data_IF_619175515433
#
_entry.id   IF_619175515433
#
_cell.length_a   1.000
_cell.length_b   1.000
_cell.length_c   1.000
_cell.angle_alpha   90.00
_cell.angle_beta   90.00
_cell.angle_gamma   90.00
#
_symmetry.space_group_name_H-M   'P 1'
#
loop_
_entity.id
_entity.type
_entity.pdbx_description
1 polymer ?
#
# COMPACT_ATOMS: atom_id res chain seq x y z
N UNK A 1 4.11 50.71 -47.80
CA UNK A 1 3.56 50.18 -47.42
C UNK A 1 4.53 49.45 -46.13
N UNK A 2 5.38 49.35 -46.21
CA UNK A 2 6.43 48.75 -45.29
C UNK A 2 6.79 49.28 -43.62
N UNK A 3 6.34 50.88 -43.85
CA UNK A 3 6.08 51.43 -42.31
C UNK A 3 5.33 51.09 -41.25
N UNK A 4 4.13 49.95 -41.87
CA UNK A 4 2.89 49.60 -41.09
C UNK A 4 3.49 48.57 -39.77
N UNK A 5 4.21 47.77 -41.01
CA UNK A 5 4.78 46.35 -40.27
C UNK A 5 5.64 46.75 -39.25
N UNK A 6 6.23 47.69 -39.41
CA UNK A 6 7.32 47.83 -38.37
C UNK A 6 6.46 48.57 -36.53
N UNK A 7 5.69 48.03 -36.70
CA UNK A 7 4.41 48.36 -35.78
C UNK A 7 4.41 46.94 -35.08
N UNK A 8 3.86 46.43 -36.27
CA UNK A 8 3.03 45.13 -35.44
C UNK A 8 3.75 44.41 -34.48
N UNK A 9 3.14 44.04 -33.69
CA UNK A 9 3.54 43.40 -31.92
C UNK A 9 2.54 41.96 -32.11
N UNK A 10 2.96 40.91 -31.71
CA UNK A 10 2.28 39.38 -31.42
C UNK A 10 3.08 39.31 -29.80
N UNK A 11 1.95 39.09 -29.08
CA UNK A 11 2.02 38.83 -27.65
C UNK A 11 1.28 37.57 -27.43
N UNK A 12 1.89 36.57 -27.25
CA UNK A 12 1.05 35.16 -26.86
C UNK A 12 1.60 34.78 -25.45
N UNK A 13 0.52 34.53 -24.31
CA UNK A 13 0.68 34.43 -23.16
C UNK A 13 -0.14 32.73 -23.06
N UNK A 14 1.26 31.79 -22.62
CA UNK A 14 1.13 30.37 -22.62
C UNK A 14 0.97 30.15 -20.80
N UNK A 15 0.10 29.02 -20.66
CA UNK A 15 0.35 28.82 -19.37
C UNK A 15 1.02 27.10 -19.66
N UNK A 16 2.09 27.25 -18.92
CA UNK A 16 3.57 25.91 -18.77
C UNK A 16 3.35 25.21 -17.33
N UNK A 17 2.78 24.26 -17.70
CA UNK A 17 3.02 23.79 -15.69
C UNK A 17 4.43 23.18 -15.59
N UNK A 18 4.93 22.83 -14.20
CA UNK A 18 5.93 22.10 -13.90
C UNK A 18 5.78 21.65 -12.18
N UNK A 19 6.50 20.61 -12.21
CA UNK A 19 6.55 19.92 -10.81
C UNK A 19 7.04 20.22 -9.70
N UNK A 20 6.20 21.06 -8.52
CA UNK A 20 7.62 21.00 -7.51
C UNK A 20 7.31 20.02 -6.72
N UNK A 21 8.85 19.36 -6.32
CA UNK A 21 8.99 18.36 -5.58
C UNK A 21 9.03 19.63 -4.07
N UNK A 22 9.14 20.35 -3.62
CA UNK A 22 8.86 20.23 -2.41
C UNK A 22 7.79 20.92 -1.88
N UNK A 23 6.65 20.60 -2.58
CA UNK A 23 5.08 20.70 -2.20
C UNK A 23 4.54 19.53 -1.40
N UNK A 24 4.97 19.29 -0.23
CA UNK A 24 4.55 18.06 0.78
C UNK A 24 2.92 17.65 0.96
N UNK A 25 2.16 19.00 0.50
CA UNK A 25 0.45 19.01 1.16
C UNK A 25 -0.27 19.87 -0.27
N UNK A 26 -0.79 19.13 -0.66
CA UNK A 26 -2.09 19.78 -1.95
C UNK A 26 -1.65 19.03 -3.50
N UNK A 27 -1.82 20.24 -4.53
CA UNK A 27 -1.52 19.43 -5.43
C UNK A 27 0.06 19.77 -5.94
N UNK A 28 0.97 19.46 -6.33
CA UNK A 28 2.33 19.56 -6.91
C UNK A 28 2.72 20.07 -8.77
N UNK A 29 1.58 20.17 -8.99
CA UNK A 29 1.78 20.74 -10.03
C UNK A 29 1.53 22.34 -10.18
N UNK A 30 2.42 23.00 -10.35
CA UNK A 30 2.50 24.55 -10.30
C UNK A 30 2.32 25.00 -11.74
N UNK A 31 1.59 26.03 -12.10
CA UNK A 31 0.94 26.86 -13.17
C UNK A 31 2.13 27.65 -13.46
N UNK A 32 2.88 28.04 -14.33
CA UNK A 32 3.10 29.62 -14.61
C UNK A 32 2.83 30.40 -15.85
N UNK A 33 2.76 31.62 -15.94
CA UNK A 33 2.43 32.18 -17.10
C UNK A 33 3.63 32.35 -17.88
N UNK A 34 4.05 31.63 -18.94
CA UNK A 34 5.02 32.19 -20.37
C UNK A 34 4.31 33.53 -21.25
N UNK A 35 5.10 34.57 -21.26
CA UNK A 35 4.71 35.53 -22.46
C UNK A 35 5.99 35.35 -23.49
N UNK A 36 5.20 34.97 -24.66
CA UNK A 36 6.41 34.97 -25.75
C UNK A 36 5.68 36.55 -26.63
N UNK A 37 6.79 37.66 -26.84
CA UNK A 37 6.62 38.73 -27.58
C UNK A 37 7.26 38.66 -28.74
N UNK A 38 7.01 39.68 -29.54
CA UNK A 38 7.63 39.42 -31.22
C UNK A 38 7.23 40.55 -31.67
N UNK A 39 7.88 41.85 -32.12
CA UNK A 39 7.95 42.56 -33.08
C UNK A 39 7.98 42.61 -34.47
N UNK A 40 7.66 42.60 -35.02
CA UNK A 40 8.34 42.53 -36.68
C UNK A 40 8.76 44.02 -36.96
N UNK A 41 9.55 43.67 -38.28
CA UNK A 41 10.36 44.46 -38.74
C UNK A 41 10.76 44.26 -39.96
N UNK A 42 10.51 45.61 -40.68
CA UNK A 42 10.62 44.89 -42.48
C UNK A 42 11.69 43.77 -42.97
N UNK A 43 13.20 44.36 -42.04
CA UNK A 43 13.90 43.29 -42.84
C UNK A 43 14.38 41.82 -42.01
N UNK A 44 13.56 41.89 -41.17
CA UNK A 44 13.58 41.15 -40.18
C UNK A 44 12.58 39.79 -40.36
N UNK A 45 12.82 38.21 -40.20
CA UNK A 45 11.78 36.86 -40.07
C UNK A 45 11.70 36.75 -38.59
N UNK A 46 11.05 36.31 -37.99
CA UNK A 46 11.31 35.79 -36.53
C UNK A 46 10.53 34.48 -36.57
N UNK A 47 11.23 33.46 -36.24
CA UNK A 47 10.35 31.90 -35.99
C UNK A 47 10.45 31.68 -34.95
N UNK A 48 9.17 31.37 -34.44
CA UNK A 48 9.03 30.85 -33.02
C UNK A 48 8.70 29.42 -33.07
N UNK A 49 9.17 28.61 -33.02
CA UNK A 49 8.82 26.90 -32.58
C UNK A 49 8.83 26.51 -30.98
N UNK A 50 7.46 26.42 -30.79
CA UNK A 50 6.66 25.74 -29.44
C UNK A 50 6.36 24.91 -29.39
N UNK A 51 6.92 23.70 -28.63
CA UNK A 51 6.45 22.10 -28.34
C UNK A 51 6.13 21.97 -26.94
N UNK A 52 4.64 21.58 -26.99
CA UNK A 52 3.87 21.31 -26.09
C UNK A 52 3.71 19.90 -25.88
N UNK A 53 4.35 18.98 -24.41
CA UNK A 53 4.46 18.01 -24.28
C UNK A 53 3.10 17.59 -23.37
N UNK A 54 2.85 16.60 -23.43
CA UNK A 54 1.80 15.91 -22.52
C UNK A 54 2.71 15.21 -21.29
N UNK A 55 2.33 15.04 -19.95
CA UNK A 55 3.53 14.27 -18.96
C UNK A 55 2.64 13.79 -18.16
N UNK A 56 2.77 12.75 -17.35
CA UNK A 56 2.17 11.90 -15.96
C UNK A 56 3.31 12.25 -15.08
N UNK A 57 2.32 12.55 -13.75
CA UNK A 57 2.76 12.15 -12.40
C UNK A 57 2.50 11.83 -11.70
N UNK A 58 3.28 10.52 -10.85
CA UNK A 58 2.82 9.21 -10.22
C UNK A 58 3.23 9.83 -8.63
N UNK A 59 2.52 10.24 -7.78
CA UNK A 59 2.14 10.19 -6.70
C UNK A 59 1.86 9.12 -6.16
N UNK A 60 2.95 9.08 -4.51
CA UNK A 60 3.06 7.80 -3.08
C UNK A 60 2.85 8.98 -2.22
N UNK A 61 2.09 8.79 -1.40
CA UNK A 61 1.86 9.14 -0.05
C UNK A 61 2.32 8.73 1.08
N UNK A 62 2.51 7.49 0.88
CA UNK A 62 3.44 6.73 2.15
C UNK A 62 3.53 5.11 1.81
N UNK A 63 4.57 4.69 2.07
CA UNK A 63 4.89 3.00 1.79
C UNK A 63 3.68 2.46 2.01
N UNK A 64 3.24 2.11 3.03
CA UNK A 64 1.87 1.31 3.48
C UNK A 64 0.49 1.79 2.66
N UNK A 65 0.50 3.00 2.32
CA UNK A 65 -0.65 3.57 1.51
C UNK A 65 -0.16 3.43 0.10
N UNK A 66 0.70 3.58 -0.33
CA UNK A 66 1.56 2.74 -2.03
C UNK A 66 0.62 0.93 -2.12
N UNK A 67 0.39 1.02 -0.78
CA UNK A 67 -0.40 -0.65 -1.66
C UNK A 67 -2.32 -0.25 -1.66
N UNK A 68 -2.67 0.36 -1.14
CA UNK A 68 -3.73 1.33 -1.23
C UNK A 68 -4.49 1.92 -2.10
N UNK A 69 -3.67 2.60 -2.62
CA UNK A 69 -3.95 3.38 -4.22
C UNK A 69 -2.82 4.65 -4.24
N UNK A 70 -2.33 4.76 -5.59
CA UNK A 70 -1.74 5.47 -5.97
C UNK A 70 -2.14 6.88 -7.07
N UNK A 71 -2.01 8.16 -6.54
CA UNK A 71 -2.53 9.21 -7.57
C UNK A 71 -1.81 9.50 -8.86
N UNK A 72 -2.80 9.45 -9.73
CA UNK A 72 -1.83 10.01 -11.17
C UNK A 72 -2.46 11.10 -11.91
N UNK A 73 -1.54 11.85 -11.87
CA UNK A 73 -1.84 13.02 -12.31
C UNK A 73 -1.53 13.45 -14.10
N UNK A 74 -1.82 14.06 -14.70
CA UNK A 74 -1.45 14.77 -15.80
C UNK A 74 -0.93 16.06 -15.88
N UNK A 75 -0.35 16.63 -16.64
CA UNK A 75 0.26 18.18 -16.59
C UNK A 75 1.18 18.48 -17.93
N UNK A 76 1.21 19.66 -18.30
CA UNK A 76 1.25 20.43 -19.70
C UNK A 76 2.52 20.98 -19.79
N UNK A 77 3.71 21.01 -20.26
CA UNK A 77 4.91 21.57 -20.64
C UNK A 77 5.39 21.83 -21.65
N UNK A 78 5.67 23.06 -22.20
CA UNK A 78 6.63 23.59 -22.55
C UNK A 78 7.85 23.65 -22.61
N UNK A 79 8.08 22.56 -23.60
CA UNK A 79 9.82 21.83 -23.59
C UNK A 79 10.76 22.31 -23.94
N UNK A 80 10.56 22.70 -25.27
CA UNK A 80 11.08 23.84 -26.46
C UNK A 80 10.69 25.01 -26.70
N UNK A 81 10.83 26.15 -26.26
CA UNK A 81 10.78 27.66 -26.61
C UNK A 81 12.04 28.09 -27.65
N UNK A 82 11.76 28.05 -28.84
CA UNK A 82 12.93 28.30 -29.90
C UNK A 82 12.48 29.55 -30.78
N UNK A 83 13.55 30.42 -30.69
CA UNK A 83 13.61 31.60 -31.57
C UNK A 83 14.28 32.17 -32.17
N UNK A 84 14.41 31.79 -33.38
CA UNK A 84 14.89 32.04 -34.68
C UNK A 84 14.98 33.33 -35.62
N UNK A 85 15.96 33.93 -35.65
CA UNK A 85 15.71 35.84 -36.71
C UNK A 85 16.41 35.38 -38.08
N UNK A 86 16.10 35.79 -38.69
CA UNK A 86 16.39 35.26 -40.08
C UNK A 86 16.27 36.62 -40.87
N UNK A 87 17.13 37.45 -42.05
CA UNK A 87 16.96 38.21 -43.02
C UNK A 87 15.72 37.96 -44.10
N UNK A 88 14.76 38.95 -44.04
CA UNK A 88 13.18 38.74 -44.91
C UNK A 88 13.99 39.30 -45.89
N UNK A 89 13.28 38.63 -47.38
CA UNK A 89 13.16 38.66 -48.32
C UNK A 89 11.51 39.48 -48.85
N UNK A 90 11.88 39.87 -50.24
CA UNK A 90 10.17 40.78 -50.35
C UNK A 90 8.85 39.84 -50.42
N UNK A 91 8.89 38.48 -50.15
CA UNK A 91 8.04 37.26 -50.00
C UNK A 91 8.13 36.77 -48.90
N UNK A 92 8.80 36.66 -47.76
CA UNK A 92 8.95 35.80 -46.91
C UNK A 92 7.72 36.28 -45.14
N UNK A 93 7.79 35.89 -44.40
CA UNK A 93 7.02 36.02 -43.42
C UNK A 93 7.35 36.60 -42.35
N UNK A 94 6.69 37.60 -41.39
CA UNK A 94 7.51 38.28 -40.59
C UNK A 94 7.94 37.59 -39.64
N UNK A 95 6.36 37.12 -38.72
CA UNK A 95 6.50 36.50 -38.35
C UNK A 95 5.75 34.84 -38.07
N UNK A 96 6.70 33.92 -38.10
CA UNK A 96 5.22 32.77 -38.09
C UNK A 96 6.20 32.07 -36.19
N UNK A 97 4.94 31.24 -36.04
CA UNK A 97 4.71 30.92 -34.81
C UNK A 97 4.07 29.60 -35.24
N UNK A 98 5.11 28.58 -35.03
CA UNK A 98 4.37 26.86 -35.03
C UNK A 98 4.52 26.46 -33.61
N UNK A 99 3.36 25.88 -33.83
CA UNK A 99 2.76 24.93 -32.08
C UNK A 99 2.75 23.77 -32.69
N UNK A 100 3.66 22.77 -31.78
CA UNK A 100 4.00 21.12 -32.09
C UNK A 100 3.44 20.67 -30.75
N UNK A 101 2.73 19.63 -31.23
CA UNK A 101 2.89 18.28 -30.10
C UNK A 101 4.32 17.91 -29.89
N UNK A 102 4.71 17.70 -28.70
CA UNK A 102 5.71 16.68 -28.24
C UNK A 102 5.39 15.02 -27.90
N UNK A 103 6.23 14.18 -28.66
CA UNK A 103 6.03 13.08 -28.94
C UNK A 103 6.56 12.43 -27.93
N UNK A 104 7.51 12.71 -26.91
CA UNK A 104 7.94 12.65 -25.55
C UNK A 104 7.73 12.70 -24.21
N UNK A 105 6.91 11.42 -24.01
CA UNK A 105 5.88 12.31 -22.26
C UNK A 105 6.96 11.61 -21.60
N UNK A 106 7.14 12.26 -20.45
CA UNK A 106 7.77 11.97 -19.43
C UNK A 106 7.18 11.15 -18.12
N UNK A 107 7.22 10.36 -17.46
CA UNK A 107 6.95 9.96 -16.36
C UNK A 107 7.68 9.97 -14.79
N UNK A 108 7.09 10.95 -14.03
CA UNK A 108 7.86 11.62 -12.97
C UNK A 108 7.02 10.73 -11.66
N UNK A 109 8.08 10.31 -10.99
CA UNK A 109 7.56 9.43 -9.59
C UNK A 109 7.66 10.47 -8.05
N UNK A 110 6.82 10.95 -7.50
CA UNK A 110 6.77 11.71 -6.56
C UNK A 110 6.78 10.97 -5.27
N UNK A 111 7.55 10.07 -4.63
CA UNK A 111 7.61 9.51 -3.22
C UNK A 111 8.30 10.97 -1.80
N UNK A 112 6.83 10.52 -0.66
CA UNK A 112 7.04 11.03 0.68
C UNK A 112 7.40 10.58 1.12
N UNK A 113 8.49 10.66 1.89
CA UNK A 113 9.32 9.52 2.68
C UNK A 113 8.70 10.09 4.34
N UNK A 114 8.03 9.33 4.82
CA UNK A 114 7.42 9.15 6.07
C UNK A 114 8.22 8.81 7.26
N UNK A 115 7.89 8.94 8.52
CA UNK A 115 8.65 8.40 9.43
C UNK A 115 8.32 7.24 9.36
N UNK A 116 7.07 6.48 9.22
CA UNK A 116 6.83 4.80 8.99
C UNK A 116 8.08 4.20 8.21
N UNK A 117 8.38 4.68 7.04
CA UNK A 117 8.98 4.53 6.20
C UNK A 117 10.94 4.66 7.00
N UNK A 118 11.13 5.66 7.19
CA UNK A 118 12.41 5.73 8.08
C UNK A 118 12.62 4.61 8.72
N UNK A 119 11.31 4.41 9.84
CA UNK A 119 11.69 3.98 10.92
C UNK A 119 11.34 2.12 10.20
N UNK A 120 10.51 1.73 9.06
CA UNK A 120 10.82 0.64 8.47
C UNK A 120 11.89 0.13 8.26
N UNK A 121 12.80 1.19 7.08
CA UNK A 121 14.41 0.92 6.30
C UNK A 121 15.11 0.95 8.05
N UNK A 122 14.78 1.28 8.94
CA UNK A 122 15.69 1.52 10.06
C UNK A 122 15.78 0.10 10.85
N UNK A 123 14.59 -0.47 10.71
CA UNK A 123 14.59 -1.57 11.65
C UNK A 123 13.61 -1.21 12.73
N UNK A 124 13.30 -0.15 13.23
CA UNK A 124 12.77 0.54 14.45
C UNK A 124 11.00 -0.06 14.45
N UNK A 125 10.59 -0.04 13.96
CA UNK A 125 9.10 -0.90 13.69
C UNK A 125 8.54 -2.35 14.02
N UNK A 126 10.18 -2.85 13.74
CA UNK A 126 10.19 -4.07 13.90
C UNK A 126 10.47 -4.50 16.17
N UNK A 127 11.07 -3.50 16.66
CA UNK A 127 10.99 -3.11 17.88
C UNK A 127 9.95 -2.42 18.36
N UNK A 128 9.14 -1.68 17.67
CA UNK A 128 7.50 -1.09 18.37
C UNK A 128 6.76 -2.83 18.10
N UNK A 129 7.05 -3.36 17.45
CA UNK A 129 5.78 -4.11 17.08
C UNK A 129 6.02 -5.32 18.10
N UNK A 130 7.38 -5.44 18.14
CA UNK A 130 7.32 -7.17 19.58
C UNK A 130 7.52 -6.38 20.75
N UNK A 131 7.29 -5.39 21.10
CA UNK A 131 6.62 -4.87 22.30
C UNK A 131 5.50 -4.76 22.41
N UNK A 132 4.80 -4.76 21.50
CA UNK A 132 3.36 -4.76 21.21
C UNK A 132 2.83 -6.18 21.40
N UNK A 133 3.34 -6.82 20.68
CA UNK A 133 3.37 -8.80 20.62
C UNK A 133 3.80 -9.15 21.89
N UNK A 134 4.44 -8.58 22.81
CA UNK A 134 4.96 -8.64 24.22
C UNK A 134 3.86 -8.51 24.97
N UNK A 135 3.46 -7.44 25.20
CA UNK A 135 2.35 -7.72 26.02
C UNK A 135 1.13 -8.10 25.32
N UNK A 136 0.47 -8.06 24.12
CA UNK A 136 -0.86 -9.90 23.93
C UNK A 136 -0.93 -10.91 24.45
N UNK A 137 0.63 -11.32 24.42
CA UNK A 137 1.26 -12.59 24.37
C UNK A 137 1.29 -12.61 25.73
N UNK A 138 1.59 -11.80 26.94
CA UNK A 138 1.65 -11.75 28.05
C UNK A 138 0.49 -12.38 28.73
N UNK A 139 -0.73 -11.62 28.12
CA UNK A 139 -2.12 -11.79 28.63
C UNK A 139 -2.34 -13.03 28.36
N UNK A 140 -2.15 -13.40 26.86
CA UNK A 140 -2.35 -14.92 26.64
C UNK A 140 -1.93 -16.05 27.48
N UNK A 141 -0.31 -15.45 27.86
CA UNK A 141 0.78 -16.75 28.50
C UNK A 141 -0.20 -16.79 29.70
N UNK A 142 -0.59 -15.66 30.24
CA UNK A 142 -1.20 -15.87 32.08
C UNK A 142 -2.74 -16.89 32.09
N UNK A 143 -3.66 -16.43 30.73
CA UNK A 143 -4.61 -17.17 30.73
C UNK A 143 -4.10 -18.61 30.55
N UNK A 144 -3.01 -19.04 29.70
CA UNK A 144 -3.12 -20.68 29.31
C UNK A 144 -2.06 -21.08 30.66
N UNK A 145 -1.54 -20.15 31.34
CA UNK A 145 -0.59 -20.53 32.48
C UNK A 145 -1.84 -21.41 33.86
N UNK A 146 -2.93 -20.19 33.43
CA UNK A 146 -3.52 -20.88 34.67
C UNK A 146 -4.43 -21.74 34.60
N UNK A 147 -4.77 -21.99 33.20
CA UNK A 147 -5.23 -23.09 32.56
C UNK A 147 -4.89 -24.30 32.92
N UNK A 148 -3.36 -24.11 32.56
CA UNK A 148 -2.53 -25.63 32.50
C UNK A 148 -2.58 -25.88 34.23
N UNK A 149 -1.86 -24.65 35.15
CA UNK A 149 -2.22 -24.82 36.24
C UNK A 149 -3.58 -25.70 37.01
N UNK A 150 -4.35 -25.42 36.66
CA UNK A 150 -5.74 -26.16 37.08
C UNK A 150 -5.83 -27.66 36.57
N UNK A 151 -5.29 -27.95 35.27
CA UNK A 151 -5.67 -29.17 34.93
C UNK A 151 -4.61 -30.04 35.88
N UNK A 152 -3.31 -29.43 35.70
CA UNK A 152 -2.57 -30.41 36.97
C UNK A 152 -2.66 -30.83 37.95
N UNK A 153 -3.37 -29.85 38.89
CA UNK A 153 -3.86 -30.15 40.25
C UNK A 153 -5.07 -31.16 40.09
N UNK A 154 -6.09 -30.43 39.23
CA UNK A 154 -6.70 -31.75 39.59
C UNK A 154 -6.77 -33.09 39.06
N UNK A 155 -5.58 -33.45 37.77
CA UNK A 155 -5.45 -34.82 37.20
C UNK A 155 -3.89 -34.83 38.40
N UNK A 156 -3.78 -34.87 39.57
CA UNK A 156 -2.88 -35.85 40.29
C UNK A 156 -4.17 -35.88 41.38
N UNK A 157 -4.96 -35.18 41.75
CA UNK A 157 -6.39 -35.40 42.82
C UNK A 157 -6.81 -36.81 42.26
N UNK A 158 -7.11 -36.62 40.84
CA UNK A 158 -7.92 -37.92 40.29
C UNK A 158 -6.97 -39.31 40.05
N UNK A 159 -5.50 -38.89 39.83
CA UNK A 159 -4.79 -40.01 40.02
C UNK A 159 -4.56 -40.47 41.38
N UNK A 160 -4.10 -39.68 42.56
CA UNK A 160 -4.11 -40.26 43.96
C UNK A 160 -5.73 -41.27 44.18
N UNK A 161 -7.01 -40.65 43.50
CA UNK A 161 -7.91 -41.13 44.10
C UNK A 161 -8.21 -42.50 43.53
N UNK A 162 -8.28 -42.40 42.46
CA UNK A 162 -7.65 -43.89 41.54
C UNK A 162 -6.91 -45.19 42.16
N UNK A 163 -5.60 -44.74 43.10
CA UNK A 163 -4.53 -45.36 43.56
C UNK A 163 -5.42 -45.67 45.10
N UNK A 164 -5.95 -45.18 45.72
CA UNK A 164 -6.49 -45.62 46.35
C UNK A 164 -7.44 -46.10 46.55
N UNK A 165 -8.40 -46.55 45.33
CA UNK A 165 -9.58 -47.37 45.74
C UNK A 165 -8.90 -48.74 44.68
N UNK A 166 -7.79 -49.01 43.77
CA UNK A 166 -6.98 -50.17 43.98
C UNK A 166 -6.62 -50.95 44.89
N UNK A 167 -5.94 -50.40 45.66
CA UNK A 167 -5.13 -50.55 47.17
C UNK A 167 -6.05 -51.44 47.79
N UNK A 168 -7.66 -51.03 47.91
CA UNK A 168 -8.69 -51.81 48.81
C UNK A 168 -9.12 -52.68 48.32
N UNK A 169 -9.12 -53.04 46.83
CA UNK A 169 -9.54 -54.50 46.13
C UNK A 169 -8.17 -55.44 46.03
N UNK A 170 -7.19 -55.57 46.38
CA UNK A 170 -6.10 -56.53 46.70
C UNK A 170 -6.15 -57.36 47.75
N UNK A 171 -6.43 -56.68 48.97
CA UNK A 171 -6.59 -57.77 49.66
C UNK A 171 -7.91 -58.69 50.06
N UNK A 172 -8.93 -58.46 49.26
CA UNK A 172 -10.13 -59.52 48.72
C UNK A 172 -10.15 -60.32 48.11
N UNK A 173 -8.78 -60.73 47.28
CA UNK A 173 -9.25 -61.79 46.20
C UNK A 173 -7.68 -62.79 46.32
N UNK A 174 -7.25 -63.36 47.46
CA UNK A 174 -7.00 -64.08 47.50
C UNK A 174 -8.05 -65.30 48.57
N UNK A 175 -8.56 -65.88 47.67
CA UNK A 175 -9.43 -67.53 47.59
C UNK A 175 -10.37 -67.44 46.54
N UNK A 176 -9.83 -68.37 45.69
CA UNK A 176 -10.52 -69.30 45.08
C UNK A 176 -9.97 -69.61 43.75
N UNK A 177 -9.20 -70.50 43.21
CA UNK A 177 -8.88 -70.78 41.67
C UNK A 177 -9.75 -71.33 41.47
N UNK A 178 -10.31 -71.64 39.91
CA UNK A 178 -11.03 -72.63 39.13
C UNK A 178 -11.61 -71.77 37.62
N UNK A 179 -10.75 -72.38 36.39
CA UNK A 179 -10.81 -71.69 35.78
C UNK A 179 -11.89 -72.28 34.66
N UNK A 180 -13.03 -72.23 33.69
CA UNK A 180 -12.86 -71.36 32.72
C UNK A 180 -14.23 -71.02 32.43
N UNK A 181 -14.59 -70.33 31.71
CA UNK A 181 -15.78 -70.05 30.49
C UNK A 181 -16.25 -68.91 29.83
N UNK A 182 -16.09 -68.28 28.47
CA UNK A 182 -17.30 -67.13 27.87
C UNK A 182 -18.07 -66.65 28.50
N UNK A 183 -17.85 -65.25 28.31
CA UNK A 183 -18.77 -64.68 27.22
C UNK A 183 -18.24 -62.90 27.33
N UNK A 184 -17.99 -62.75 26.45
CA UNK A 184 -18.09 -61.00 26.22
C UNK A 184 -19.45 -60.53 25.57
N UNK A 185 -19.25 -59.27 24.95
CA UNK A 185 -20.10 -58.63 25.05
C UNK A 185 -21.64 -57.98 25.86
N UNK A 186 -20.97 -56.90 26.46
CA UNK A 186 -22.53 -56.26 27.04
C UNK A 186 -22.12 -54.78 26.79
N UNK A 187 -21.06 -54.06 26.37
CA UNK A 187 -20.82 -52.72 26.33
C UNK A 187 -20.65 -51.92 25.28
N UNK A 188 -21.21 -52.06 23.90
CA UNK A 188 -20.82 -52.03 22.83
C UNK A 188 -22.60 -51.39 22.29
N UNK A 189 -23.60 -51.66 23.45
CA UNK A 189 -25.00 -50.94 22.81
C UNK A 189 -25.13 -48.94 23.75
N UNK A 190 -24.38 -49.08 24.35
CA UNK A 190 -24.27 -47.31 25.36
C UNK A 190 -23.92 -46.30 24.46
N UNK A 191 -23.19 -46.30 22.97
CA UNK A 191 -22.40 -45.47 22.47
C UNK A 191 -23.03 -45.13 21.22
N UNK A 192 -23.92 -45.53 20.17
CA UNK A 192 -24.89 -45.27 19.31
C UNK A 192 -25.79 -44.99 19.64
N UNK A 193 -26.34 -44.53 20.56
CA UNK A 193 -27.86 -43.77 21.71
C UNK A 193 -27.40 -42.71 21.59
N UNK A 194 -25.91 -41.84 22.13
CA UNK A 194 -25.82 -40.82 22.35
C UNK A 194 -25.18 -39.91 21.00
N UNK A 195 -24.54 -40.53 19.93
CA UNK A 195 -24.62 -39.98 18.74
C UNK A 195 -26.18 -39.93 18.13
N UNK A 196 -26.98 -40.47 18.11
CA UNK A 196 -28.27 -39.95 17.60
C UNK A 196 -29.01 -38.71 18.22
N UNK A 197 -29.00 -38.62 19.59
CA UNK A 197 -29.56 -38.09 20.61
C UNK A 197 -28.21 -36.28 20.40
N UNK A 198 -27.14 -36.41 19.67
CA UNK A 198 -26.62 -35.39 19.53
C UNK A 198 -27.12 -34.54 17.62
N UNK A 199 -27.34 -35.77 17.40
CA UNK A 199 -28.20 -35.22 16.03
C UNK A 199 -29.19 -34.20 15.34
N UNK A 200 -30.31 -34.19 16.21
CA UNK A 200 -31.38 -34.19 16.52
C UNK A 200 -31.47 -32.40 17.51
N UNK A 201 -30.36 -32.33 18.19
CA UNK A 201 -29.85 -30.85 18.72
C UNK A 201 -29.55 -29.62 18.14
N UNK A 202 -29.64 -30.32 16.50
CA UNK A 202 -28.57 -29.25 15.65
C UNK A 202 -29.54 -28.76 14.77
N UNK A 203 -30.38 -28.89 14.55
CA UNK A 203 -31.67 -28.44 13.64
C UNK A 203 -32.37 -27.18 14.24
#
# INVERSE_FOLDING_TARGET
MDNVLNYLTLNILMTNQYIDANEKQGNPIKTVLKNFYATAKSDLSLHYELRIGENYLTQSTNSLSNLLGQQNLTYYTIRDDSMQIGVNNMSDNLITCQILLDDVVTSTKLELFTLSDALSNTGGIIGIITIVAQVLVSNLQEYLYYQSMIKQQFQITSDLLVKQHQNVRIEQNQGNQGLPSTLKDQNIQKVTTLESLINDLKK
#
